data_IF_670752552850
#
_entry.id   IF_670752552850
#
_cell.length_a   1.000
_cell.length_b   1.000
_cell.length_c   1.000
_cell.angle_alpha   90.00
_cell.angle_beta   90.00
_cell.angle_gamma   90.00
#
_symmetry.space_group_name_H-M   'P 1'
#
loop_
_entity.id
_entity.type
_entity.pdbx_description
1 polymer ?
#
# COMPACT_ATOMS: atom_id res chain seq x y z
N UNK A 1 44.22 2.64 -48.01
CA UNK A 1 44.93 1.54 -47.04
C UNK A 1 44.46 1.93 -45.76
N UNK A 2 43.67 1.20 -45.27
CA UNK A 2 43.36 0.98 -43.65
C UNK A 2 44.28 0.21 -42.91
N UNK A 3 44.53 0.28 -41.65
CA UNK A 3 44.18 -0.57 -40.67
C UNK A 3 43.80 0.30 -39.29
N UNK A 4 42.94 -0.46 -39.11
CA UNK A 4 42.17 -1.40 -37.82
C UNK A 4 42.28 -0.54 -36.26
N UNK A 5 41.36 -0.65 -36.08
CA UNK A 5 40.68 -0.62 -34.78
C UNK A 5 41.33 -1.38 -33.58
N UNK A 6 41.65 -0.95 -32.84
CA UNK A 6 41.86 -1.48 -31.88
C UNK A 6 40.95 -1.13 -30.49
N UNK A 7 39.97 -1.98 -30.27
CA UNK A 7 38.92 -1.80 -28.98
C UNK A 7 39.83 -2.43 -27.72
N UNK A 8 40.50 -1.80 -26.72
CA UNK A 8 40.96 -1.96 -25.58
C UNK A 8 39.51 -2.29 -24.50
N UNK A 9 39.77 -2.77 -23.96
CA UNK A 9 38.58 -3.54 -23.08
C UNK A 9 38.61 -2.19 -22.01
N UNK A 10 37.17 -1.46 -21.75
CA UNK A 10 36.82 -1.42 -20.64
C UNK A 10 35.72 -1.71 -20.10
N UNK A 11 36.01 -3.30 -19.48
CA UNK A 11 35.26 -3.95 -18.46
C UNK A 11 35.75 -3.63 -17.28
N UNK A 12 34.70 -2.57 -16.37
CA UNK A 12 34.46 -2.75 -15.43
C UNK A 12 32.78 -2.23 -14.59
N UNK A 13 32.00 -3.11 -14.95
CA UNK A 13 31.02 -3.06 -14.35
C UNK A 13 31.17 -2.49 -12.88
N UNK A 14 30.99 -1.43 -12.50
CA UNK A 14 30.56 -0.49 -11.45
C UNK A 14 29.48 -2.02 -11.34
N UNK A 15 29.32 -2.94 -10.40
CA UNK A 15 28.07 -3.90 -9.66
C UNK A 15 27.62 -2.73 -8.94
N UNK A 16 26.79 -2.01 -8.67
CA UNK A 16 26.02 -0.60 -8.01
C UNK A 16 24.94 -1.72 -7.02
N UNK A 17 25.73 -2.26 -5.93
CA UNK A 17 24.75 -2.60 -4.81
C UNK A 17 22.86 -2.34 -5.12
N UNK A 18 22.36 -2.93 -5.38
CA UNK A 18 20.77 -1.98 -5.40
C UNK A 18 20.61 -2.38 -3.89
N UNK A 19 19.83 -1.43 -3.61
CA UNK A 19 18.92 -1.23 -2.29
C UNK A 19 19.89 -1.19 -0.92
N UNK A 20 20.64 -1.07 0.15
CA UNK A 20 20.83 -1.23 1.28
C UNK A 20 19.98 0.39 1.42
N UNK A 21 18.66 0.21 2.38
CA UNK A 21 18.53 0.97 3.01
C UNK A 21 19.38 2.05 4.33
N UNK A 22 19.34 3.17 4.02
CA UNK A 22 19.83 4.17 5.08
C UNK A 22 19.83 3.75 6.25
N UNK A 23 21.21 3.40 7.38
CA UNK A 23 20.97 3.11 8.65
C UNK A 23 19.52 4.32 9.42
N UNK A 24 18.37 3.96 9.76
CA UNK A 24 17.28 4.16 11.04
C UNK A 24 16.59 4.36 9.67
N UNK A 25 16.69 4.16 9.01
CA UNK A 25 15.30 3.83 7.69
C UNK A 25 15.11 2.68 7.60
N UNK A 26 13.60 2.83 7.90
CA UNK A 26 12.56 1.20 8.13
C UNK A 26 11.48 1.05 6.50
N UNK A 27 11.73 0.02 6.19
CA UNK A 27 10.54 -0.58 5.20
C UNK A 27 9.56 -0.86 6.14
N UNK A 28 9.30 -1.32 6.97
CA UNK A 28 8.17 -2.17 8.29
C UNK A 28 7.23 -1.00 8.02
N UNK A 29 6.14 -1.04 7.78
CA UNK A 29 5.30 -0.68 8.33
C UNK A 29 4.13 -1.15 8.81
N UNK A 30 4.40 -2.13 9.78
CA UNK A 30 3.84 -2.71 10.82
C UNK A 30 3.48 -1.90 11.90
N UNK A 31 2.71 -1.56 12.60
CA UNK A 31 1.65 -1.43 13.73
C UNK A 31 1.15 -2.22 14.80
N UNK A 32 1.72 -2.08 15.84
CA UNK A 32 1.24 -2.79 17.08
C UNK A 32 -0.60 -3.16 17.59
N UNK A 33 -0.53 -4.14 16.98
CA UNK A 33 -2.16 -4.16 17.15
C UNK A 33 -2.37 -4.75 18.20
N UNK A 34 -3.69 -4.01 19.10
CA UNK A 34 -4.19 -4.18 20.60
C UNK A 34 -4.91 -5.73 20.26
N UNK A 35 -4.68 -6.32 21.54
CA UNK A 35 -5.76 -7.05 22.42
C UNK A 35 -6.68 -7.83 21.65
N UNK A 36 -6.52 -9.25 21.05
CA UNK A 36 -7.58 -9.90 20.22
C UNK A 36 -8.04 -9.25 18.83
N UNK A 37 -7.82 -7.80 18.32
CA UNK A 37 -8.00 -7.64 16.78
C UNK A 37 -6.76 -7.71 16.06
N UNK A 38 -7.52 -7.85 14.96
CA UNK A 38 -6.38 -8.28 13.86
C UNK A 38 -6.44 -7.32 12.43
N UNK A 39 -5.61 -7.51 11.54
CA UNK A 39 -5.55 -6.25 10.83
C UNK A 39 -6.53 -6.67 9.55
N UNK A 40 -7.71 -7.39 9.48
CA UNK A 40 -8.41 -7.56 8.71
C UNK A 40 -9.64 -6.97 9.12
N UNK A 41 -9.94 -7.55 10.95
CA UNK A 41 -10.96 -6.46 11.64
C UNK A 41 -10.66 -4.90 11.18
N UNK A 42 -9.50 -4.21 11.67
CA UNK A 42 -9.15 -3.00 11.46
C UNK A 42 -9.38 -2.16 10.04
N UNK A 43 -9.00 -3.10 8.85
CA UNK A 43 -9.02 -2.13 7.72
C UNK A 43 -10.48 -2.31 7.36
N UNK A 44 -11.42 -3.72 7.87
CA UNK A 44 -12.66 -3.43 7.37
C UNK A 44 -13.22 -2.22 7.64
N UNK A 45 -12.81 -1.97 9.21
CA UNK A 45 -13.17 -0.86 10.10
C UNK A 45 -12.87 0.73 9.11
N UNK A 46 -12.10 0.17 8.93
CA UNK A 46 -11.06 1.84 7.78
C UNK A 46 -12.29 1.99 6.83
N UNK A 47 -12.58 0.43 5.94
CA UNK A 47 -12.94 0.81 4.64
C UNK A 47 -14.13 1.13 4.87
N UNK A 48 -15.48 0.67 5.91
CA UNK A 48 -16.74 0.53 6.00
C UNK A 48 -16.76 2.23 6.25
N UNK A 49 -15.75 2.70 7.45
CA UNK A 49 -15.86 4.41 7.28
C UNK A 49 -15.78 5.58 6.25
N UNK A 50 -14.87 4.84 5.30
CA UNK A 50 -14.65 5.44 4.41
C UNK A 50 -16.21 4.99 3.50
N UNK A 51 -16.66 4.43 3.11
CA UNK A 51 -17.54 4.49 2.29
C UNK A 51 -18.67 4.74 2.61
N UNK A 52 -18.68 5.40 4.08
CA UNK A 52 -19.94 6.23 4.76
C UNK A 52 -19.55 7.72 4.32
N UNK A 53 -18.43 7.34 3.73
CA UNK A 53 -18.36 9.09 3.63
C UNK A 53 -17.67 9.81 5.19
N UNK A 54 -17.37 9.02 6.00
CA UNK A 54 -16.85 9.69 7.76
C UNK A 54 -15.22 10.60 6.35
N UNK A 55 -14.88 11.64 7.19
CA UNK A 55 -13.79 12.66 6.98
C UNK A 55 -12.61 11.96 7.63
N UNK A 56 -11.59 12.18 7.01
CA UNK A 56 -10.34 11.29 7.18
C UNK A 56 -9.97 11.53 8.50
N UNK A 57 -9.97 12.77 9.20
CA UNK A 57 -9.29 12.96 10.61
C UNK A 57 -10.87 12.27 11.54
N UNK A 58 -11.76 12.33 11.14
CA UNK A 58 -12.74 11.30 11.97
C UNK A 58 -12.34 9.87 11.84
N UNK A 59 -12.28 9.45 10.96
CA UNK A 59 -11.60 8.01 10.80
C UNK A 59 -10.68 7.68 11.75
N UNK A 60 -9.46 8.72 12.04
CA UNK A 60 -8.13 8.30 12.74
C UNK A 60 -8.88 8.71 14.32
N UNK A 61 -9.41 9.52 14.59
CA UNK A 61 -10.31 10.19 16.00
C UNK A 61 -10.89 8.71 16.03
N UNK A 62 -11.93 7.76 15.16
CA UNK A 62 -12.22 6.95 15.85
C UNK A 62 -11.52 5.74 16.03
N UNK A 63 -10.22 5.71 15.15
CA UNK A 63 -9.23 4.55 15.35
C UNK A 63 -8.53 4.72 16.45
N UNK A 64 -8.47 5.98 17.19
CA UNK A 64 -7.75 6.52 18.43
C UNK A 64 -8.84 6.06 19.42
N UNK A 65 -10.08 6.17 19.69
CA UNK A 65 -11.21 6.21 20.29
C UNK A 65 -11.81 4.56 20.76
N UNK A 66 -11.65 3.57 19.79
CA UNK A 66 -12.47 2.37 19.41
C UNK A 66 -11.34 1.27 20.00
N UNK A 67 -10.24 1.96 19.28
CA UNK A 67 -8.64 0.71 19.37
C UNK A 67 -7.78 1.03 19.97
N UNK A 68 -7.79 2.30 20.91
CA UNK A 68 -6.76 3.02 21.44
C UNK A 68 -5.13 2.86 20.65
N UNK A 69 -5.77 3.59 19.14
CA UNK A 69 -3.95 3.56 18.52
C UNK A 69 -3.66 5.06 19.56
N UNK A 70 -2.30 5.35 19.39
CA UNK A 70 -1.03 6.89 19.31
C UNK A 70 -1.98 7.12 17.76
N UNK A 71 -2.20 8.51 17.96
CA UNK A 71 -1.90 9.43 16.49
C UNK A 71 -1.35 9.06 15.38
N UNK A 72 -0.23 8.56 15.47
CA UNK A 72 0.97 8.62 14.41
C UNK A 72 0.63 6.88 13.90
N UNK A 73 0.10 6.37 14.90
CA UNK A 73 -0.54 4.41 14.45
C UNK A 73 -1.72 4.85 13.46
N UNK A 74 -3.04 5.75 14.04
CA UNK A 74 -3.65 6.11 13.38
C UNK A 74 -3.72 6.24 11.82
N UNK A 75 -3.23 7.49 12.04
CA UNK A 75 -2.99 7.78 10.35
C UNK A 75 -2.00 7.42 9.38
N UNK A 76 -0.86 6.55 9.97
CA UNK A 76 -0.54 5.18 9.26
C UNK A 76 -1.71 4.15 8.92
N UNK A 77 -1.96 3.82 9.69
CA UNK A 77 -2.67 2.37 9.44
C UNK A 77 -3.99 2.93 8.23
N UNK A 78 -4.64 4.39 8.48
CA UNK A 78 -5.59 4.98 7.73
C UNK A 78 -4.62 5.16 6.46
N UNK A 79 -3.59 5.90 5.82
CA UNK A 79 -2.57 5.82 4.71
C UNK A 79 -2.67 4.67 4.20
N UNK A 80 -2.21 3.40 5.10
CA UNK A 80 -1.85 1.99 4.30
C UNK A 80 -3.40 1.50 3.78
N UNK A 81 -4.34 1.22 4.69
CA UNK A 81 -5.76 0.77 4.17
C UNK A 81 -5.76 1.46 2.58
N UNK A 82 -6.02 2.75 2.44
CA UNK A 82 -6.18 3.63 1.60
C UNK A 82 -5.18 3.50 0.05
N UNK A 83 -3.78 3.10 0.84
CA UNK A 83 -2.69 2.89 -0.24
C UNK A 83 -3.16 1.56 -0.75
N UNK A 84 -3.26 0.68 -0.56
CA UNK A 84 -3.67 -1.20 -0.62
C UNK A 84 -5.08 -0.71 -1.80
N UNK A 85 -6.05 0.11 -1.01
CA UNK A 85 -7.23 0.04 -2.05
C UNK A 85 -6.53 0.92 -3.91
N UNK A 86 -5.60 2.20 -3.46
CA UNK A 86 -5.48 2.98 -4.63
C UNK A 86 -5.17 1.45 -5.62
N UNK A 87 -3.53 1.28 -5.04
CA UNK A 87 -2.68 -0.24 -5.50
C UNK A 87 -3.93 -1.31 -6.49
N UNK A 88 -4.74 -1.83 -5.63
CA UNK A 88 -5.25 -2.31 -5.86
C UNK A 88 -6.30 -1.85 -7.46
N UNK A 89 -6.94 -0.70 -7.47
CA UNK A 89 -7.70 0.43 -8.25
C UNK A 89 -6.98 -0.13 -9.63
N UNK A 90 -4.98 0.26 -9.72
CA UNK A 90 -4.31 0.11 -10.93
C UNK A 90 -4.30 -0.87 -11.94
N UNK A 91 -4.88 -2.24 -11.17
CA UNK A 91 -4.73 -3.83 -11.96
C UNK A 91 -3.43 -4.14 -12.08
N UNK A 92 -2.82 -3.75 -11.38
CA UNK A 92 -1.05 -4.21 -11.93
C UNK A 92 -0.74 -5.04 -10.34
N UNK A 93 -0.76 -6.13 -10.61
CA UNK A 93 0.31 -7.01 -9.55
C UNK A 93 1.42 -6.51 -8.98
N UNK A 94 2.27 -6.12 -9.95
CA UNK A 94 3.58 -5.49 -9.66
C UNK A 94 3.43 -4.64 -8.69
N UNK A 95 2.29 -3.67 -8.07
CA UNK A 95 1.52 -3.18 -7.11
C UNK A 95 1.38 -3.55 -5.80
N UNK A 96 1.71 -4.84 -5.67
CA UNK A 96 0.88 -5.72 -4.48
C UNK A 96 1.82 -5.38 -3.10
N UNK A 97 1.20 -4.86 -2.11
CA UNK A 97 1.89 -4.94 -1.09
C UNK A 97 2.51 -6.35 -0.30
N UNK A 98 3.73 -5.92 0.18
CA UNK A 98 4.56 -6.86 1.20
C UNK A 98 3.74 -7.41 2.26
N UNK A 99 3.24 -8.83 2.34
CA UNK A 99 2.22 -8.72 3.42
C UNK A 99 2.99 -8.88 5.15
N UNK A 100 3.73 -8.64 5.05
CA UNK A 100 4.82 -9.18 6.63
C UNK A 100 5.56 -7.83 6.60
N UNK A 101 5.38 -6.77 5.63
CA UNK A 101 5.78 -5.03 5.93
C UNK A 101 5.11 -3.80 6.06
N UNK A 102 4.11 -4.26 5.44
CA UNK A 102 2.92 -3.42 5.02
C UNK A 102 1.62 -4.36 5.07
N UNK A 103 1.09 -4.99 6.27
CA UNK A 103 0.14 -5.90 6.24
C UNK A 103 -1.36 -5.10 6.00
N UNK A 104 -1.51 -3.92 6.77
CA UNK A 104 -2.45 -3.15 6.28
C UNK A 104 -2.90 -2.81 4.54
N UNK A 105 -2.06 -2.77 3.83
CA UNK A 105 -2.00 -2.23 2.66
C UNK A 105 -2.58 -3.33 1.76
N UNK A 106 -1.27 -4.77 2.07
CA UNK A 106 -1.94 -5.78 1.63
C UNK A 106 -3.01 -6.50 1.95
N UNK A 107 -4.00 -6.29 2.50
CA UNK A 107 -5.48 -6.59 3.18
C UNK A 107 -6.35 -5.72 2.44
N UNK A 108 -6.17 -4.60 2.44
CA UNK A 108 -6.56 -4.04 1.67
C UNK A 108 -6.73 -3.59 0.35
N UNK A 109 -5.71 -4.36 -0.18
CA UNK A 109 -5.39 -4.74 -1.85
C UNK A 109 -5.95 -6.01 -2.04
N UNK A 110 -6.23 -6.87 -1.25
CA UNK A 110 -6.36 -8.15 -1.55
C UNK A 110 -7.94 -7.88 -1.65
N UNK A 111 -8.90 -7.45 -0.58
CA UNK A 111 -9.95 -6.69 -0.18
C UNK A 111 -10.92 -6.25 -1.41
N UNK A 112 -10.14 -5.26 -1.65
CA UNK A 112 -10.20 -4.66 -3.07
C UNK A 112 -10.25 -4.88 -4.59
N UNK A 113 -9.45 -6.14 -4.74
CA UNK A 113 -9.75 -7.26 -5.72
C UNK A 113 -10.70 -8.01 -5.45
N UNK A 114 -11.11 -8.14 -4.27
CA UNK A 114 -11.63 -9.65 -4.49
C UNK A 114 -13.64 -8.43 -4.45
N UNK A 115 -13.57 -7.34 -4.01
CA UNK A 115 -15.15 -6.61 -3.80
C UNK A 115 -14.56 -5.42 -5.04
N UNK A 116 -14.78 -5.18 -5.93
CA UNK A 116 -14.61 -4.47 -7.12
C UNK A 116 -15.53 -2.78 -6.38
N UNK A 117 -16.78 -2.74 -5.56
CA UNK A 117 -17.57 -2.31 -5.08
C UNK A 117 -16.96 -1.36 -4.17
N UNK A 118 -15.75 -1.84 -3.30
CA UNK A 118 -14.67 -0.93 -2.12
C UNK A 118 -14.28 0.30 -3.36
N UNK A 119 -13.47 -0.21 -4.51
CA UNK A 119 -12.65 0.83 -5.36
C UNK A 119 -13.73 1.62 -5.96
N UNK A 120 -15.19 1.32 -6.47
CA UNK A 120 -16.39 1.70 -6.75
C UNK A 120 -16.66 3.45 -5.62
N UNK A 121 -16.72 2.55 -4.60
CA UNK A 121 -17.31 3.63 -3.22
C UNK A 121 -16.41 5.01 -2.84
N UNK A 122 -15.17 4.41 -2.74
CA UNK A 122 -14.26 4.97 -2.01
C UNK A 122 -13.43 6.48 -3.49
N UNK A 123 -12.96 5.83 -4.54
CA UNK A 123 -12.08 6.16 -5.83
C UNK A 123 -13.27 5.77 -6.71
N UNK A 124 -14.31 6.44 -7.42
CA UNK A 124 -15.27 5.95 -8.31
C UNK A 124 -14.62 6.64 -9.62
N UNK A 125 -13.97 7.03 -9.77
CA UNK A 125 -12.72 7.59 -10.94
C UNK A 125 -12.17 6.76 -11.24
N UNK A 126 -12.00 5.36 -10.39
CA UNK A 126 -11.01 4.33 -10.72
C UNK A 126 -11.49 2.99 -10.80
N UNK A 127 -13.17 3.30 -11.02
CA UNK A 127 -13.82 1.92 -10.64
C UNK A 127 -13.87 1.27 -12.43
N UNK A 128 -13.51 0.09 -12.74
CA UNK A 128 -13.63 -0.54 -13.64
C UNK A 128 -15.08 -0.63 -14.82
N UNK A 129 -15.31 -0.04 -15.58
CA UNK A 129 -16.51 0.57 -16.49
C UNK A 129 -17.11 -0.92 -16.50
N UNK A 130 -18.41 -1.05 -16.71
CA UNK A 130 -19.53 -1.75 -16.89
C UNK A 130 -19.10 -2.13 -18.18
N UNK A 131 -18.63 -3.66 -18.44
CA UNK A 131 -18.89 -4.00 -19.81
C UNK A 131 -20.23 -3.88 -20.41
N UNK A 132 -20.16 -2.87 -21.53
CA UNK A 132 -21.39 -2.81 -22.40
C UNK A 132 -21.26 -3.73 -23.29
N UNK A 133 -22.07 -4.88 -22.81
CA UNK A 133 -22.80 -6.28 -23.88
C UNK A 133 -23.64 -5.33 -25.35
#
# INVERSE_FOLDING_TARGET
MRPTLRCDSFEQATTSNMSEIPEGWTDDMTVPLPPNQTVGAIADFVIQQALQGTPDDENESELISVFGFSFDDAALIRDRVFGGIMRAATGNEANRPDSEKDPFAHTSFELALQNSAIIAGIYPQFAPKPKRH
#
